data_IF_356134896181
#
_entry.id   IF_356134896181
#
_cell.length_a   1.000
_cell.length_b   1.000
_cell.length_c   1.000
_cell.angle_alpha   90.00
_cell.angle_beta   90.00
_cell.angle_gamma   90.00
#
_symmetry.space_group_name_H-M   'P 1'
#
loop_
_entity.id
_entity.type
_entity.pdbx_description
1 polymer ?
#
# COMPACT_ATOMS: atom_id res chain seq x y z
N UNK A 1 -28.76 -73.44 49.57
CA UNK A 1 -27.77 -74.23 48.74
C UNK A 1 -26.21 -73.37 48.05
N UNK A 2 -24.96 -73.04 49.24
CA UNK A 2 -24.57 -72.72 48.46
C UNK A 2 -23.51 -73.37 47.28
N UNK A 3 -23.21 -73.43 46.49
CA UNK A 3 -22.78 -74.13 45.40
C UNK A 3 -21.09 -73.69 45.41
N UNK A 4 -20.36 -74.92 45.70
CA UNK A 4 -18.76 -75.12 45.66
C UNK A 4 -18.44 -74.07 45.19
N UNK A 5 -17.44 -72.44 44.97
CA UNK A 5 -17.38 -71.81 44.46
C UNK A 5 -16.62 -72.08 43.32
N UNK A 6 -15.56 -72.98 43.27
CA UNK A 6 -14.93 -73.73 42.33
C UNK A 6 -15.70 -74.74 41.15
N UNK A 7 -17.24 -75.26 41.52
CA UNK A 7 -17.49 -76.03 40.91
C UNK A 7 -18.36 -75.50 40.04
N UNK A 8 -18.88 -74.07 40.32
CA UNK A 8 -19.35 -72.85 39.66
C UNK A 8 -18.30 -72.31 38.38
N UNK A 9 -17.30 -72.14 38.89
CA UNK A 9 -16.51 -72.01 37.80
C UNK A 9 -15.86 -72.84 36.93
N UNK A 10 -15.53 -74.19 37.06
CA UNK A 10 -15.29 -75.10 36.13
C UNK A 10 -16.70 -75.48 35.36
N UNK A 11 -17.85 -75.52 35.49
CA UNK A 11 -19.39 -75.36 35.06
C UNK A 11 -19.46 -73.95 34.24
N UNK A 12 -18.55 -72.80 34.44
CA UNK A 12 -18.89 -71.86 34.00
C UNK A 12 -18.11 -71.84 32.16
N UNK A 13 -16.84 -72.36 32.41
CA UNK A 13 -15.91 -72.42 31.50
C UNK A 13 -16.06 -73.88 30.76
N UNK A 14 -16.65 -74.55 31.02
CA UNK A 14 -17.19 -75.83 30.29
C UNK A 14 -18.63 -75.20 29.46
N UNK A 15 -19.43 -74.31 30.02
CA UNK A 15 -20.31 -73.74 29.15
C UNK A 15 -19.67 -72.59 28.03
N UNK A 16 -18.77 -71.53 28.43
CA UNK A 16 -18.14 -70.61 27.72
C UNK A 16 -17.42 -71.59 26.22
N UNK A 17 -16.35 -72.48 26.80
CA UNK A 17 -16.12 -73.57 25.58
C UNK A 17 -17.10 -73.85 24.57
N UNK A 18 -18.45 -74.55 24.82
CA UNK A 18 -19.13 -74.82 23.96
C UNK A 18 -19.82 -74.20 23.58
N UNK A 19 -20.15 -72.71 24.02
CA UNK A 19 -20.38 -71.39 23.41
C UNK A 19 -19.45 -70.96 22.31
N UNK A 20 -18.21 -71.05 22.29
CA UNK A 20 -17.59 -70.76 21.48
C UNK A 20 -17.43 -71.20 20.36
N UNK A 21 -18.24 -72.68 20.79
CA UNK A 21 -18.03 -73.91 19.47
C UNK A 21 -19.35 -73.69 18.36
N UNK A 22 -20.50 -72.64 19.26
CA UNK A 22 -21.57 -72.65 18.98
C UNK A 22 -21.48 -71.51 17.52
N UNK A 23 -22.42 -71.78 16.50
CA UNK A 23 -22.74 -70.46 15.65
C UNK A 23 -22.85 -69.66 16.19
N UNK A 24 -23.54 -68.75 17.87
CA UNK A 24 -24.17 -68.47 18.34
C UNK A 24 -23.12 -67.22 18.65
N UNK A 25 -23.63 -65.52 19.03
CA UNK A 25 -22.99 -65.04 19.35
C UNK A 25 -23.68 -64.15 20.35
N UNK A 26 -22.56 -64.02 21.42
CA UNK A 26 -23.52 -62.53 22.42
C UNK A 26 -23.33 -61.56 22.07
N UNK A 27 -24.53 -60.94 21.87
CA UNK A 27 -24.51 -59.35 21.05
C UNK A 27 -24.58 -58.84 22.33
N UNK A 28 -23.92 -57.46 22.13
CA UNK A 28 -23.13 -56.45 23.31
C UNK A 28 -23.07 -55.08 22.74
N UNK A 29 -23.21 -54.48 23.37
CA UNK A 29 -23.52 -52.45 23.55
C UNK A 29 -22.02 -52.33 23.94
N UNK A 30 -21.45 -51.49 23.23
CA UNK A 30 -20.34 -50.52 23.69
C UNK A 30 -19.81 -49.72 24.90
N UNK A 31 -21.48 -48.90 25.09
CA UNK A 31 -21.82 -48.34 26.57
C UNK A 31 -22.31 -49.44 27.53
N UNK A 32 -21.05 -49.28 29.16
CA UNK A 32 -21.41 -50.08 30.07
C UNK A 32 -21.31 -51.88 29.43
N UNK A 33 -20.48 -52.09 27.92
CA UNK A 33 -20.67 -53.22 27.46
C UNK A 33 -21.79 -54.45 28.52
N UNK A 34 -22.86 -53.58 27.96
CA UNK A 34 -24.15 -54.56 28.14
C UNK A 34 -25.03 -55.13 27.32
N UNK A 35 -25.02 -56.81 28.08
CA UNK A 35 -25.35 -57.99 26.99
C UNK A 35 -26.82 -57.48 26.58
N UNK A 36 -27.20 -57.43 25.14
CA UNK A 36 -28.72 -57.49 25.11
C UNK A 36 -29.31 -58.73 24.68
N UNK A 37 -28.63 -59.73 24.30
CA UNK A 37 -29.23 -61.23 23.89
C UNK A 37 -28.07 -61.94 23.00
N UNK A 38 -28.54 -63.25 22.53
CA UNK A 38 -27.97 -64.14 21.68
C UNK A 38 -28.38 -63.45 20.43
N UNK A 39 -27.33 -63.69 19.41
CA UNK A 39 -27.46 -63.47 18.23
C UNK A 39 -27.53 -64.72 17.49
N UNK A 40 -28.52 -64.56 16.69
CA UNK A 40 -29.07 -66.33 15.98
C UNK A 40 -28.08 -66.14 14.51
N UNK A 41 -28.59 -65.10 13.89
CA UNK A 41 -28.16 -65.01 12.38
C UNK A 41 -28.39 -63.23 12.21
N UNK A 42 -27.33 -63.06 10.79
CA UNK A 42 -27.47 -61.86 10.52
C UNK A 42 -28.02 -62.06 8.80
N UNK A 43 -29.00 -61.51 8.67
CA UNK A 43 -29.62 -61.17 7.08
C UNK A 43 -28.97 -60.40 6.52
N UNK A 44 -28.91 -60.27 5.03
CA UNK A 44 -29.00 -59.35 4.55
C UNK A 44 -29.80 -58.44 4.00
N UNK A 45 -30.53 -57.54 4.04
CA UNK A 45 -31.86 -57.29 3.52
C UNK A 45 -32.13 -55.97 2.67
N UNK A 46 -32.76 -56.13 1.70
CA UNK A 46 -32.16 -54.96 0.59
C UNK A 46 -33.50 -53.66 1.10
N UNK A 47 -32.92 -52.43 1.40
CA UNK A 47 -33.32 -51.37 1.91
C UNK A 47 -33.61 -50.34 0.58
N UNK A 48 -35.31 -50.23 0.34
CA UNK A 48 -35.81 -49.33 -0.96
C UNK A 48 -35.32 -48.22 -0.72
N UNK A 49 -35.10 -47.74 0.66
CA UNK A 49 -35.33 -46.25 0.90
C UNK A 49 -33.63 -45.65 0.53
N UNK A 50 -32.86 -46.70 0.59
CA UNK A 50 -31.46 -45.98 0.87
C UNK A 50 -30.84 -46.86 -0.98
N UNK A 51 -31.42 -48.25 -1.08
CA UNK A 51 -31.11 -48.61 -2.49
C UNK A 51 -29.76 -49.63 -2.66
N UNK A 52 -29.27 -50.15 -1.25
CA UNK A 52 -28.33 -51.20 -1.19
C UNK A 52 -28.71 -52.19 -0.15
N UNK A 53 -27.64 -53.25 -0.15
CA UNK A 53 -28.39 -53.93 0.79
C UNK A 53 -27.76 -54.22 2.06
N UNK A 54 -28.48 -54.25 3.54
CA UNK A 54 -28.15 -53.43 4.54
C UNK A 54 -28.20 -54.95 5.28
N UNK A 55 -27.02 -54.72 6.20
CA UNK A 55 -26.72 -56.23 7.56
C UNK A 55 -27.56 -55.76 8.74
N UNK A 56 -28.50 -56.82 8.76
CA UNK A 56 -29.40 -57.06 10.02
C UNK A 56 -28.84 -58.44 11.10
N UNK A 57 -28.83 -57.49 12.23
CA UNK A 57 -28.59 -58.99 13.42
C UNK A 57 -30.13 -59.06 13.81
N UNK A 58 -30.43 -60.78 13.80
CA UNK A 58 -31.61 -61.07 14.25
C UNK A 58 -31.23 -62.27 15.48
N UNK A 59 -31.86 -62.37 16.97
CA UNK A 59 -31.53 -62.87 17.64
C UNK A 59 -32.46 -62.81 19.10
N UNK A 60 -32.07 -63.38 20.12
CA UNK A 60 -32.63 -63.56 21.11
C UNK A 60 -32.61 -62.64 22.50
N UNK A 61 -33.34 -61.58 22.95
CA UNK A 61 -33.45 -60.90 23.87
C UNK A 61 -32.49 -61.72 25.05
N UNK A 62 -32.66 -61.52 26.27
CA UNK A 62 -32.11 -62.03 27.90
C UNK A 62 -33.32 -62.37 28.35
N UNK A 63 -34.82 -61.46 27.90
CA UNK A 63 -35.75 -61.80 28.30
C UNK A 63 -36.89 -62.86 27.53
N UNK A 64 -36.19 -63.62 26.43
CA UNK A 64 -36.81 -64.25 25.75
C UNK A 64 -37.38 -64.05 24.58
N UNK A 65 -37.98 -62.73 24.31
CA UNK A 65 -38.13 -61.95 23.38
C UNK A 65 -37.23 -61.87 22.30
N UNK A 66 -37.56 -61.70 20.59
CA UNK A 66 -36.48 -61.73 19.89
C UNK A 66 -36.34 -59.94 19.28
N UNK A 67 -35.21 -59.78 19.15
CA UNK A 67 -34.63 -58.63 18.57
C UNK A 67 -34.18 -58.78 17.27
N UNK A 68 -34.26 -57.08 16.49
CA UNK A 68 -33.65 -57.43 14.81
C UNK A 68 -33.81 -55.62 15.18
N UNK A 69 -32.35 -55.78 14.35
CA UNK A 69 -31.87 -54.41 14.00
C UNK A 69 -30.58 -54.11 13.07
N UNK A 70 -30.41 -53.01 12.58
CA UNK A 70 -29.79 -53.08 11.08
C UNK A 70 -27.92 -53.22 12.37
N UNK A 71 -27.29 -53.40 11.53
CA UNK A 71 -26.11 -53.16 11.47
C UNK A 71 -24.97 -52.39 11.04
N UNK A 72 -25.50 -51.31 10.12
CA UNK A 72 -25.19 -50.14 9.85
C UNK A 72 -25.89 -49.34 9.83
N UNK A 73 -25.76 -47.84 9.64
CA UNK A 73 -25.90 -46.73 9.82
C UNK A 73 -25.36 -46.00 8.35
N UNK A 74 -26.26 -44.86 8.23
CA UNK A 74 -25.96 -43.83 7.12
C UNK A 74 -24.98 -42.35 7.98
N UNK A 75 -24.08 -42.24 8.16
CA UNK A 75 -23.25 -40.74 8.39
C UNK A 75 -24.18 -39.64 8.37
N UNK A 76 -24.62 -38.79 8.74
CA UNK A 76 -25.28 -37.64 8.33
C UNK A 76 -24.48 -36.41 8.14
N UNK A 77 -23.37 -36.63 8.36
CA UNK A 77 -22.52 -35.75 7.80
C UNK A 77 -22.01 -35.70 6.54
N UNK A 78 -21.36 -37.00 6.37
CA UNK A 78 -20.57 -37.85 5.31
C UNK A 78 -21.85 -38.33 3.99
N UNK A 79 -22.85 -38.78 4.94
CA UNK A 79 -23.72 -39.31 3.99
C UNK A 79 -23.34 -40.61 3.59
N UNK A 80 -21.84 -41.07 3.97
CA UNK A 80 -21.78 -42.75 3.49
C UNK A 80 -22.09 -43.61 4.92
N UNK A 81 -21.98 -44.68 4.45
CA UNK A 81 -22.15 -46.16 5.32
C UNK A 81 -21.68 -46.55 6.43
N UNK A 82 -21.71 -46.12 7.90
CA UNK A 82 -20.79 -46.61 8.66
C UNK A 82 -21.00 -47.98 9.39
N UNK A 83 -20.32 -48.63 9.55
CA UNK A 83 -20.66 -49.98 10.19
C UNK A 83 -20.45 -49.79 11.92
N UNK A 84 -21.43 -50.31 12.20
CA UNK A 84 -21.88 -50.17 13.62
C UNK A 84 -20.95 -51.73 14.46
N UNK A 85 -20.66 -52.68 13.92
CA UNK A 85 -19.75 -54.01 14.34
C UNK A 85 -18.39 -53.23 14.55
N UNK A 86 -17.86 -53.07 16.12
CA UNK A 86 -16.87 -52.51 16.60
C UNK A 86 -15.61 -53.55 17.06
N UNK A 87 -16.55 -54.83 17.22
CA UNK A 87 -15.49 -56.17 17.69
C UNK A 87 -16.09 -57.16 17.13
N UNK A 88 -15.76 -58.20 16.50
CA UNK A 88 -16.08 -59.18 16.53
C UNK A 88 -15.10 -60.28 16.80
N UNK A 89 -15.23 -61.08 17.53
CA UNK A 89 -14.53 -62.36 17.76
C UNK A 89 -15.61 -63.71 17.48
N UNK A 90 -15.03 -64.90 17.97
CA UNK A 90 -15.85 -66.24 17.93
C UNK A 90 -17.46 -66.53 18.92
N UNK A 91 -17.22 -65.39 20.20
CA UNK A 91 -18.18 -65.44 21.20
C UNK A 91 -18.55 -64.24 20.75
N UNK A 92 -18.39 -63.30 20.58
CA UNK A 92 -19.37 -62.39 21.08
C UNK A 92 -19.26 -61.07 20.10
N UNK A 93 -20.12 -60.00 19.69
CA UNK A 93 -20.04 -59.04 18.50
C UNK A 93 -20.92 -58.02 19.27
N UNK A 94 -19.87 -56.71 19.29
CA UNK A 94 -19.74 -55.31 20.24
C UNK A 94 -20.34 -54.26 19.12
N UNK A 95 -21.40 -53.66 19.31
CA UNK A 95 -21.54 -52.74 18.22
C UNK A 95 -21.56 -51.20 19.41
N UNK A 96 -21.50 -50.32 18.32
CA UNK A 96 -21.34 -48.95 18.67
C UNK A 96 -23.09 -48.19 19.19
N UNK A 97 -24.27 -48.66 19.36
CA UNK A 97 -25.22 -48.52 19.98
C UNK A 97 -25.04 -48.36 21.19
N UNK A 98 -26.30 -47.06 22.22
CA UNK A 98 -25.79 -46.94 23.60
C UNK A 98 -27.42 -47.26 23.99
N UNK A 99 -28.47 -47.42 23.07
CA UNK A 99 -29.60 -47.41 23.33
C UNK A 99 -30.77 -48.81 23.07
N UNK A 100 -31.21 -49.16 23.99
CA UNK A 100 -32.14 -50.37 23.72
C UNK A 100 -33.02 -50.59 22.42
N UNK A 101 -33.47 -49.12 21.88
CA UNK A 101 -33.96 -49.02 21.05
C UNK A 101 -33.05 -49.20 19.34
N UNK A 102 -33.69 -50.05 18.39
CA UNK A 102 -32.76 -49.84 17.43
C UNK A 102 -33.30 -48.55 16.35
N UNK A 103 -33.88 -48.21 16.41
CA UNK A 103 -34.79 -46.78 15.71
C UNK A 103 -34.03 -45.58 16.33
N UNK A 104 -33.35 -45.79 17.55
CA UNK A 104 -33.20 -44.58 18.28
C UNK A 104 -31.78 -44.15 16.96
N UNK A 105 -31.98 -43.10 15.83
CA UNK A 105 -30.74 -42.54 14.96
C UNK A 105 -30.29 -41.39 15.46
N UNK A 106 -30.48 -40.97 16.60
CA UNK A 106 -29.73 -39.79 17.59
C UNK A 106 -28.62 -40.29 17.34
N UNK A 107 -27.65 -39.23 16.98
CA UNK A 107 -26.29 -39.32 16.95
C UNK A 107 -25.22 -39.10 18.35
N UNK A 108 -26.02 -38.99 18.98
CA UNK A 108 -25.62 -39.56 20.84
C UNK A 108 -25.59 -41.09 20.91
N UNK A 109 -26.52 -41.78 20.39
CA UNK A 109 -26.49 -43.25 20.45
C UNK A 109 -25.36 -44.25 20.03
N UNK A 110 -24.63 -43.37 18.91
CA UNK A 110 -23.77 -43.93 18.96
C UNK A 110 -22.21 -44.34 19.37
N UNK A 111 -21.47 -44.96 20.06
CA UNK A 111 -20.36 -44.75 20.80
C UNK A 111 -19.49 -45.24 19.71
N UNK A 112 -18.09 -45.22 18.92
CA UNK A 112 -17.15 -45.30 18.51
C UNK A 112 -15.71 -45.69 19.31
N UNK A 113 -15.28 -47.23 19.82
CA UNK A 113 -14.36 -47.15 20.76
C UNK A 113 -13.41 -46.32 19.35
N UNK A 114 -12.30 -45.81 19.71
CA UNK A 114 -11.03 -45.57 18.82
C UNK A 114 -9.89 -46.47 19.06
N UNK A 115 -9.24 -47.43 17.96
CA UNK A 115 -8.11 -47.91 18.21
C UNK A 115 -6.86 -47.10 18.84
N UNK A 116 -6.24 -47.20 19.79
CA UNK A 116 -5.19 -46.66 20.03
C UNK A 116 -4.15 -46.07 18.87
N UNK A 117 -3.97 -46.62 17.47
CA UNK A 117 -4.01 -45.98 16.72
C UNK A 117 -4.71 -44.88 15.83
N UNK A 118 -5.50 -44.84 16.10
CA UNK A 118 -6.58 -43.78 15.07
C UNK A 118 -6.68 -42.72 16.34
N UNK A 119 -6.40 -43.05 17.49
CA UNK A 119 -6.01 -41.55 19.02
C UNK A 119 -4.54 -41.72 18.38
N UNK A 120 -4.15 -41.91 18.26
CA UNK A 120 -2.37 -41.02 17.75
C UNK A 120 -2.83 -40.36 16.67
N UNK A 121 -3.47 -40.61 15.48
CA UNK A 121 -3.97 -39.91 14.20
C UNK A 121 -4.08 -38.69 14.46
N UNK A 122 -5.19 -38.83 15.69
CA UNK A 122 -6.09 -37.69 15.80
C UNK A 122 -5.72 -36.82 16.94
N UNK A 123 -4.84 -37.12 17.11
CA UNK A 123 -3.36 -36.31 18.51
C UNK A 123 -2.70 -35.85 17.86
N UNK A 124 -1.93 -36.34 16.48
CA UNK A 124 -0.88 -35.62 15.78
C UNK A 124 -1.64 -34.53 14.83
N UNK A 125 -2.93 -34.77 14.42
CA UNK A 125 -3.76 -34.02 13.64
C UNK A 125 -4.04 -32.82 14.51
N UNK A 126 -4.28 -33.06 15.75
CA UNK A 126 -4.56 -31.61 16.67
C UNK A 126 -2.90 -30.87 16.81
N UNK A 127 -2.32 -31.71 17.09
CA UNK A 127 -0.87 -30.87 17.32
C UNK A 127 -0.53 -30.12 16.22
N UNK A 128 -0.92 -30.89 15.18
CA UNK A 128 -0.69 -29.58 13.76
C UNK A 128 -1.32 -28.66 13.95
N UNK A 129 -2.95 -28.60 14.21
CA UNK A 129 -4.18 -27.52 13.95
C UNK A 129 -3.13 -26.90 15.34
N UNK A 130 -2.86 -26.63 16.06
CA UNK A 130 -2.40 -25.71 17.35
C UNK A 130 -0.96 -25.21 16.79
N UNK A 131 -0.25 -25.69 16.07
CA UNK A 131 0.79 -25.57 15.00
C UNK A 131 0.97 -24.68 14.91
N UNK A 132 -0.36 -24.63 13.83
CA UNK A 132 -0.89 -23.64 12.69
C UNK A 132 -1.62 -22.52 13.07
N UNK A 133 -1.98 -22.94 14.72
CA UNK A 133 -2.95 -21.36 15.28
C UNK A 133 -1.79 -20.34 15.82
N UNK A 134 -0.56 -21.27 16.44
CA UNK A 134 0.54 -20.52 16.58
C UNK A 134 0.89 -19.47 16.14
N UNK A 135 1.26 -20.01 14.37
CA UNK A 135 1.92 -19.64 13.38
C UNK A 135 0.86 -18.53 12.81
N UNK A 136 -0.25 -18.54 12.91
CA UNK A 136 -1.10 -17.63 12.49
C UNK A 136 -0.95 -16.47 13.53
N UNK A 137 -1.11 -16.93 15.15
CA UNK A 137 -1.18 -15.70 15.90
C UNK A 137 0.32 -14.35 15.73
N UNK A 138 1.52 -15.48 15.31
CA UNK A 138 2.78 -14.72 14.82
C UNK A 138 2.91 -13.59 13.84
N UNK A 139 1.85 -14.26 12.82
CA UNK A 139 1.48 -13.49 11.78
C UNK A 139 0.84 -12.42 11.77
N UNK A 140 -0.32 -12.58 12.80
CA UNK A 140 -0.78 -11.16 13.09
C UNK A 140 -0.09 -10.52 13.93
N UNK A 141 0.61 -10.84 14.51
CA UNK A 141 1.54 -9.80 15.65
C UNK A 141 2.56 -8.94 14.61
N UNK A 142 3.27 -9.78 13.58
CA UNK A 142 3.88 -8.90 12.60
C UNK A 142 3.32 -8.17 11.68
N UNK A 143 1.83 -8.33 11.31
CA UNK A 143 0.74 -7.42 10.21
C UNK A 143 0.76 -6.48 11.31
N UNK A 144 0.21 -6.53 12.57
CA UNK A 144 -0.03 -5.12 13.55
C UNK A 144 1.08 -4.05 13.59
N UNK A 145 2.38 -5.18 13.50
CA UNK A 145 3.29 -4.00 14.04
C UNK A 145 4.22 -3.39 12.37
N UNK A 146 4.12 -4.02 11.40
CA UNK A 146 3.96 -3.32 9.83
C UNK A 146 2.79 -2.16 9.61
N UNK A 147 1.76 -2.31 9.87
CA UNK A 147 0.64 -1.48 9.99
C UNK A 147 1.27 -0.21 11.06
N UNK A 148 1.38 -0.34 11.80
CA UNK A 148 2.21 0.78 12.95
C UNK A 148 3.60 1.50 12.29
N UNK A 149 4.29 0.73 11.98
CA UNK A 149 5.57 0.84 10.87
C UNK A 149 5.01 1.98 9.60
N UNK A 150 4.18 1.52 9.17
CA UNK A 150 3.61 2.13 7.63
C UNK A 150 2.61 3.53 8.20
N UNK A 151 2.40 3.60 8.86
CA UNK A 151 1.55 4.72 9.65
C UNK A 151 2.59 5.71 10.00
N UNK A 152 3.18 5.32 10.59
CA UNK A 152 5.03 6.39 11.31
C UNK A 152 5.49 7.16 10.52
N UNK A 153 5.41 6.10 9.14
CA UNK A 153 6.37 6.54 7.97
C UNK A 153 5.04 7.90 6.82
N UNK A 154 3.73 7.18 7.07
CA UNK A 154 2.95 8.26 6.48
C UNK A 154 2.68 9.25 7.13
N UNK A 155 2.46 9.28 8.75
CA UNK A 155 3.27 10.97 9.17
C UNK A 155 3.94 11.98 8.65
N UNK A 156 5.31 10.79 9.10
CA UNK A 156 6.67 11.85 8.54
C UNK A 156 6.36 12.18 7.45
N UNK A 157 5.79 11.91 6.26
CA UNK A 157 5.84 12.25 4.96
C UNK A 157 4.53 13.13 4.30
N UNK A 158 3.36 13.06 5.01
CA UNK A 158 2.90 14.38 5.26
C UNK A 158 3.58 15.78 6.38
N UNK A 159 4.35 15.07 7.56
CA UNK A 159 5.14 16.59 7.78
C UNK A 159 6.17 16.81 6.94
N UNK A 160 6.87 15.93 6.00
CA UNK A 160 7.97 16.38 4.77
C UNK A 160 7.68 17.50 4.03
N UNK A 161 5.84 16.83 3.77
CA UNK A 161 5.39 17.55 2.48
C UNK A 161 4.95 19.26 2.97
N UNK A 162 4.60 19.03 4.23
CA UNK A 162 4.05 20.44 4.66
C UNK A 162 5.39 21.21 5.03
N UNK A 163 6.81 21.07 5.51
CA UNK A 163 7.82 21.23 5.52
C UNK A 163 7.97 21.85 3.97
N UNK A 164 8.25 21.34 3.19
CA UNK A 164 8.18 21.55 1.48
C UNK A 164 7.23 22.34 1.07
N UNK A 165 5.71 22.61 1.22
CA UNK A 165 5.06 23.44 0.84
C UNK A 165 5.49 25.29 1.99
N UNK A 166 5.85 24.77 3.02
CA UNK A 166 6.82 26.05 3.44
C UNK A 166 7.63 26.85 2.87
N UNK A 167 8.81 25.94 2.52
CA UNK A 167 9.86 26.29 1.52
C UNK A 167 9.47 26.80 0.78
N UNK A 168 8.77 26.49 -0.20
CA UNK A 168 8.37 26.87 -1.37
C UNK A 168 7.55 28.40 -1.59
N UNK A 169 7.05 28.48 -0.40
CA UNK A 169 6.72 29.84 -0.70
C UNK A 169 7.55 30.53 0.16
N UNK A 170 8.49 30.31 0.80
CA UNK A 170 9.32 30.89 1.55
C UNK A 170 10.37 31.61 0.05
N UNK A 171 10.84 30.68 -0.70
CA UNK A 171 11.46 31.12 -2.04
C UNK A 171 10.84 31.40 -2.95
N UNK A 172 9.30 31.61 -3.07
CA UNK A 172 8.59 32.14 -3.82
C UNK A 172 8.47 33.71 -3.28
N UNK A 173 8.20 34.01 -1.65
CA UNK A 173 8.51 35.30 -1.47
C UNK A 173 9.70 35.82 -1.54
N UNK A 174 10.92 34.99 -1.48
CA UNK A 174 12.31 36.02 -1.20
C UNK A 174 12.55 36.24 -3.14
N UNK A 175 12.11 35.18 -3.66
CA UNK A 175 12.01 35.66 -5.61
C UNK A 175 11.78 36.92 -5.76
N UNK A 176 9.95 37.23 -5.67
CA UNK A 176 9.59 38.52 -5.62
C UNK A 176 10.32 39.50 -4.92
N UNK A 177 10.90 39.50 -3.81
CA UNK A 177 12.04 40.52 -3.00
C UNK A 177 12.98 40.61 -4.02
N UNK A 178 13.90 39.74 -4.45
CA UNK A 178 14.68 39.88 -5.29
C UNK A 178 14.50 40.32 -6.46
N UNK A 179 13.45 39.97 -7.35
CA UNK A 179 12.90 41.05 -8.50
C UNK A 179 12.51 42.72 -8.08
N UNK A 180 12.31 42.53 -7.01
CA UNK A 180 11.97 44.31 -6.87
C UNK A 180 13.18 45.18 -6.47
N UNK A 181 14.17 44.54 -6.10
CA UNK A 181 15.43 44.86 -5.58
C UNK A 181 15.84 44.88 -6.64
N UNK A 182 16.12 44.11 -7.59
CA UNK A 182 16.47 44.00 -8.85
C UNK A 182 16.19 45.19 -10.12
N UNK A 183 14.52 45.38 -9.76
CA UNK A 183 14.27 46.52 -10.45
C UNK A 183 14.85 47.77 -9.82
N UNK A 184 14.88 47.99 -8.47
CA UNK A 184 15.48 49.28 -7.71
C UNK A 184 16.42 49.43 -8.50
N UNK A 185 17.49 48.67 -8.54
CA UNK A 185 18.67 48.61 -8.24
C UNK A 185 19.12 49.39 -10.15
N UNK A 186 18.07 48.79 -10.82
CA UNK A 186 18.57 49.31 -12.11
C UNK A 186 17.51 50.79 -12.55
N UNK A 187 17.11 51.24 -11.76
CA UNK A 187 16.06 52.54 -11.69
C UNK A 187 17.31 53.65 -11.06
N UNK A 188 18.41 53.09 -9.88
CA UNK A 188 18.99 53.62 -9.44
C UNK A 188 20.08 53.91 -10.48
N UNK A 189 20.72 53.00 -11.34
CA UNK A 189 21.35 52.70 -12.38
C UNK A 189 21.05 53.87 -13.89
N UNK A 190 19.60 53.99 -13.63
CA UNK A 190 19.11 54.79 -14.57
C UNK A 190 19.61 56.53 -14.06
N UNK A 191 19.20 56.72 -13.09
CA UNK A 191 18.87 58.30 -12.27
C UNK A 191 20.58 58.44 -11.96
N UNK A 192 21.46 57.50 -12.04
CA UNK A 192 22.95 58.12 -12.20
C UNK A 192 23.34 58.15 -13.61
N UNK A 193 22.99 57.32 -14.39
CA UNK A 193 23.40 58.41 -15.78
C UNK A 193 22.20 59.74 -16.26
N UNK A 194 21.31 59.76 -15.76
CA UNK A 194 20.76 60.88 -15.85
C UNK A 194 21.66 62.24 -15.03
N UNK A 195 21.96 61.95 -13.75
CA UNK A 195 22.89 62.88 -13.08
C UNK A 195 24.17 63.20 -13.91
N UNK A 196 24.61 62.00 -14.03
CA UNK A 196 26.44 62.19 -14.99
C UNK A 196 25.90 62.66 -16.42
N UNK A 197 24.61 62.91 -17.24
CA UNK A 197 24.26 63.55 -18.54
C UNK A 197 24.07 65.29 -17.95
N UNK A 198 23.43 65.55 -16.90
CA UNK A 198 23.33 66.67 -16.45
C UNK A 198 24.31 67.13 -15.90
N UNK A 199 25.51 66.87 -15.27
CA UNK A 199 26.75 67.77 -14.70
C UNK A 199 27.48 67.46 -16.04
N UNK A 200 27.52 66.65 -17.28
CA UNK A 200 28.78 67.03 -18.15
C UNK A 200 27.55 68.18 -18.83
N UNK A 201 26.57 68.32 -18.79
CA UNK A 201 25.86 69.11 -19.61
C UNK A 201 26.38 70.76 -18.89
N UNK A 202 26.55 70.77 -17.59
CA UNK A 202 26.35 72.19 -16.89
C UNK A 202 27.91 72.24 -17.04
N UNK A 203 29.09 70.78 -16.77
CA UNK A 203 30.02 71.91 -16.82
C UNK A 203 30.37 72.25 -18.95
N UNK A 204 29.60 71.90 -19.69
CA UNK A 204 29.93 71.90 -20.96
C UNK A 204 29.10 73.39 -21.04
N UNK A 205 28.27 74.12 -20.39
CA UNK A 205 27.71 75.72 -20.44
C UNK A 205 28.53 76.37 -19.63
N UNK A 206 29.75 76.14 -18.61
CA UNK A 206 29.92 76.40 -17.25
C UNK A 206 31.50 76.51 -18.47
N UNK A 207 32.14 75.52 -19.17
CA UNK A 207 33.29 75.91 -20.54
C UNK A 207 32.62 76.58 -21.52
N UNK A 208 31.58 76.65 -21.76
CA UNK A 208 30.98 77.93 -22.61
C UNK A 208 31.22 78.94 -22.47
N UNK A 209 30.49 79.77 -20.98
CA UNK A 209 30.29 80.87 -20.26
C UNK A 209 32.05 81.38 -20.09
N UNK A 210 32.83 80.65 -19.64
CA UNK A 210 34.65 80.87 -19.48
C UNK A 210 34.91 81.07 -20.86
N UNK A 211 34.69 80.21 -21.74
CA UNK A 211 35.14 80.68 -23.47
C UNK A 211 34.31 81.41 -23.97
N UNK A 212 33.74 82.50 -23.70
CA UNK A 212 32.71 84.08 -23.89
C UNK A 212 33.31 84.78 -22.71
N UNK A 213 33.32 84.34 -21.66
CA UNK A 213 34.39 85.17 -20.68
C UNK A 213 35.49 85.64 -21.02
N UNK A 214 36.72 84.72 -21.38
CA UNK A 214 37.89 84.66 -21.87
C UNK A 214 38.06 85.29 -23.17
N UNK A 215 36.71 85.52 -24.10
CA UNK A 215 36.66 86.22 -25.33
C UNK A 215 36.67 87.77 -24.93
N UNK A 216 35.65 87.83 -24.31
CA UNK A 216 35.37 89.46 -23.34
C UNK A 216 36.37 89.81 -22.71
N UNK A 217 37.13 88.83 -21.80
CA UNK A 217 38.62 89.64 -21.12
C UNK A 217 39.96 89.87 -22.27
N UNK A 218 39.52 89.24 -23.14
CA UNK A 218 40.65 89.08 -24.13
C UNK A 218 40.11 90.80 -24.93
N UNK A 219 39.18 90.72 -25.21
CA UNK A 219 38.74 91.76 -25.77
C UNK A 219 38.42 93.25 -24.87
N UNK A 220 38.31 93.76 -23.51
CA UNK A 220 38.90 94.26 -23.06
C UNK A 220 39.94 94.94 -22.84
N UNK A 221 40.86 93.38 -22.96
CA UNK A 221 42.45 93.96 -22.74
C UNK A 221 42.93 94.06 -24.51
N UNK A 222 42.73 94.36 -25.41
CA UNK A 222 42.66 94.92 -26.60
C UNK A 222 42.23 96.25 -27.23
N UNK A 223 42.78 97.41 -27.38
CA UNK A 223 42.52 98.55 -28.25
C UNK A 223 41.80 98.27 -29.08
N UNK A 224 40.93 99.12 -29.35
CA UNK A 224 39.77 99.32 -30.31
C UNK A 224 40.22 99.38 -31.60
N UNK A 225 41.49 99.30 -32.21
CA UNK A 225 42.34 99.40 -33.05
C UNK A 225 42.88 98.09 -33.48
N UNK A 226 43.37 97.27 -32.59
CA UNK A 226 43.71 95.74 -33.37
C UNK A 226 42.70 94.95 -33.56
N UNK A 227 41.47 94.84 -32.72
CA UNK A 227 40.58 94.47 -33.11
C UNK A 227 39.88 94.35 -34.53
N UNK A 228 39.83 95.48 -35.23
CA UNK A 228 39.73 96.17 -36.60
C UNK A 228 40.81 95.32 -37.63
N UNK A 229 42.01 95.56 -37.56
CA UNK A 229 42.89 94.81 -37.77
C UNK A 229 43.44 93.77 -37.81
N UNK A 230 42.70 92.58 -36.94
CA UNK A 230 42.65 91.43 -36.49
C UNK A 230 41.50 90.70 -37.31
N UNK A 231 40.19 91.24 -37.33
CA UNK A 231 39.15 91.18 -38.14
C UNK A 231 39.86 91.58 -39.68
N UNK A 232 39.90 92.49 -40.08
CA UNK A 232 40.58 92.64 -41.61
C UNK A 232 41.85 91.58 -42.20
N UNK A 233 42.11 91.42 -41.57
CA UNK A 233 43.53 89.79 -41.70
C UNK A 233 42.43 88.86 -41.83
N UNK A 234 41.40 88.58 -41.08
CA UNK A 234 40.44 87.27 -41.53
C UNK A 234 39.76 87.61 -42.42
N UNK A 235 39.22 88.61 -42.60
CA UNK A 235 38.50 89.09 -43.94
C UNK A 235 39.67 88.77 -45.20
N UNK A 236 40.79 89.06 -44.99
CA UNK A 236 42.04 89.07 -46.53
C UNK A 236 42.24 87.54 -46.15
N UNK A 237 42.73 86.87 -45.27
CA UNK A 237 42.62 84.93 -45.35
C UNK A 237 41.80 84.46 -46.00
N UNK A 238 40.28 84.86 -45.53
CA UNK A 238 39.36 84.28 -46.10
C UNK A 238 38.93 84.70 -47.73
N UNK A 239 39.10 85.37 -47.60
CA UNK A 239 39.57 86.27 -49.58
C UNK A 239 40.41 84.96 -50.25
N UNK A 240 41.62 85.35 -49.28
CA UNK A 240 42.55 84.33 -49.86
C UNK A 240 42.82 82.76 -50.48
N UNK A 241 41.71 82.43 -49.00
CA UNK A 241 41.33 80.72 -49.22
C UNK A 241 40.10 80.95 -50.00
N UNK A 242 39.64 81.83 -50.62
CA UNK A 242 38.03 81.55 -51.37
C UNK A 242 38.53 81.97 -52.67
N UNK A 243 39.51 82.97 -52.73
CA UNK A 243 40.38 82.91 -54.23
C UNK A 243 41.38 81.81 -54.92
N UNK A 244 41.69 80.95 -53.66
CA UNK A 244 42.05 79.56 -53.96
C UNK A 244 41.42 78.44 -54.36
N UNK A 245 40.07 78.64 -53.84
CA UNK A 245 39.37 77.56 -54.17
C UNK A 245 38.54 77.83 -55.72
N UNK A 246 38.69 78.73 -56.17
CA UNK A 246 38.31 79.38 -57.49
C UNK A 246 37.17 79.69 -58.24
N UNK A 247 36.32 79.93 -56.50
CA UNK A 247 35.11 81.04 -56.94
C UNK A 247 34.94 82.10 -56.55
N UNK A 248 35.64 82.75 -57.68
CA UNK A 248 35.47 84.15 -58.42
C UNK A 248 34.29 84.73 -58.51
N UNK A 249 33.24 84.31 -58.88
CA UNK A 249 32.11 84.89 -59.28
C UNK A 249 30.83 83.76 -58.89
N UNK A 250 30.20 84.42 -57.81
CA UNK A 250 28.53 83.69 -57.75
C UNK A 250 28.46 84.30 -56.37
N UNK A 251 27.69 84.69 -55.87
CA UNK A 251 26.89 85.19 -54.76
C UNK A 251 25.76 84.41 -54.34
N UNK A 252 26.07 83.31 -53.42
CA UNK A 252 24.71 82.76 -52.89
C UNK A 252 25.05 81.67 -51.33
N UNK A 253 23.58 82.74 -50.64
CA UNK A 253 24.32 81.58 -49.31
C UNK A 253 23.62 80.39 -49.13
N UNK A 254 24.02 79.24 -49.01
CA UNK A 254 23.45 77.84 -48.60
C UNK A 254 22.64 78.31 -47.24
N UNK A 255 21.03 77.43 -47.89
CA UNK A 255 19.87 78.21 -46.71
C UNK A 255 20.06 77.01 -46.03
N UNK A 256 18.61 77.08 -45.15
CA UNK A 256 17.77 76.30 -44.00
C UNK A 256 17.91 74.94 -44.80
N UNK A 257 17.73 74.31 -46.00
CA UNK A 257 17.77 72.98 -46.92
C UNK A 257 18.70 71.97 -46.31
N UNK A 258 20.12 72.70 -45.84
CA UNK A 258 20.87 71.86 -45.94
C UNK A 258 21.25 71.08 -44.44
N UNK A 259 20.60 72.39 -43.71
CA UNK A 259 20.66 71.98 -42.27
C UNK A 259 19.32 70.96 -41.90
N UNK A 260 18.43 71.25 -42.71
CA UNK A 260 17.42 69.84 -42.78
C UNK A 260 17.70 68.51 -42.85
N UNK A 261 18.68 68.26 -44.36
CA UNK A 261 19.54 67.35 -44.42
C UNK A 261 19.92 66.32 -43.52
N UNK A 262 20.94 67.19 -43.24
CA UNK A 262 21.82 67.11 -41.77
C UNK A 262 21.37 66.44 -40.64
N UNK A 263 20.06 66.75 -40.14
CA UNK A 263 19.21 65.86 -39.03
C UNK A 263 18.38 64.57 -39.79
N UNK A 264 18.10 64.09 -40.42
CA UNK A 264 17.91 62.98 -40.78
C UNK A 264 19.01 61.83 -41.39
N UNK A 265 19.95 61.94 -41.46
CA UNK A 265 21.31 61.15 -41.63
C UNK A 265 21.71 60.85 -40.16
N UNK A 266 20.86 60.54 -38.89
CA UNK A 266 21.70 60.37 -37.50
C UNK A 266 20.40 59.67 -37.35
N UNK A 267 19.58 58.89 -37.55
CA UNK A 267 18.81 57.74 -37.48
C UNK A 267 19.71 56.78 -37.32
#
# INVERSE_FOLDING_TARGET
MILNPIKFILQAVDTLKKLQQSPYHIFIRAKGMEVVGILTKIEHRYDPGWGIMRSWAKGIKLNGDTFEEPLDRKNKRTGELEDLIQMRNDLVIITARNSPDPDDDNDDNFQYLMNPYQVNEIKDSLDRVKEKDRIIHDLQKRLKEAIEKANRYQAEAESATSELNTLRERVRNLSERLAEQTQRAEDYKRQLKELQIGMIREESKLDEQLKTSEKLGRLEGKDSADIIIDATKKQIEARRELDKLGLGGLTAYATKEDLERLKDEII
#
